data_IF_544496406931
#
_entry.id   IF_544496406931
#
_cell.length_a   1.000
_cell.length_b   1.000
_cell.length_c   1.000
_cell.angle_alpha   90.00
_cell.angle_beta   90.00
_cell.angle_gamma   90.00
#
_symmetry.space_group_name_H-M   'P 1'
#
loop_
_entity.id
_entity.type
_entity.pdbx_description
1 polymer ?
#
# COMPACT_ATOMS: atom_id res chain seq x y z
N UNK A 1 6.93 7.73 3.91
CA UNK A 1 5.53 6.77 3.27
C UNK A 1 4.52 7.74 3.65
N UNK A 2 4.25 8.11 5.22
CA UNK A 2 2.40 8.50 5.36
C UNK A 2 3.06 9.79 4.51
N UNK A 3 4.19 10.99 4.76
CA UNK A 3 4.24 12.42 4.14
C UNK A 3 4.51 12.34 2.84
N UNK A 4 4.71 11.05 2.28
CA UNK A 4 5.19 11.01 0.53
C UNK A 4 3.71 10.55 0.06
N UNK A 5 2.62 9.56 1.06
CA UNK A 5 2.04 9.79 0.31
C UNK A 5 0.26 10.92 0.18
N UNK A 6 0.78 11.65 1.01
CA UNK A 6 -0.08 12.98 1.35
C UNK A 6 0.57 14.22 0.28
N UNK A 7 2.04 13.80 0.07
CA UNK A 7 2.61 15.05 -0.75
C UNK A 7 3.07 14.92 -2.47
N UNK A 8 2.42 13.42 -2.38
CA UNK A 8 2.24 12.83 -4.32
C UNK A 8 1.03 13.55 -4.56
N UNK A 9 -0.06 13.73 -3.30
CA UNK A 9 -1.47 14.11 -4.05
C UNK A 9 -1.93 13.06 -4.73
N UNK A 10 -1.33 11.89 -4.35
CA UNK A 10 -1.94 10.56 -4.70
C UNK A 10 -4.01 10.32 -4.07
N UNK A 11 -4.28 10.66 -3.43
CA UNK A 11 -5.50 10.93 -2.71
C UNK A 11 -6.33 11.30 -3.64
N UNK A 12 -6.17 12.32 -4.38
CA UNK A 12 -6.95 13.10 -5.49
C UNK A 12 -6.66 12.18 -7.06
N UNK A 13 -5.91 11.30 -7.40
CA UNK A 13 -5.67 10.52 -8.31
C UNK A 13 -6.26 9.55 -8.31
N UNK A 14 -7.00 9.08 -7.39
CA UNK A 14 -7.44 7.66 -6.94
C UNK A 14 -8.62 7.93 -6.59
N UNK A 15 -9.76 6.84 -6.43
CA UNK A 15 -10.93 6.81 -5.88
C UNK A 15 -10.80 5.63 -5.01
N UNK A 16 -9.81 5.17 -4.52
CA UNK A 16 -9.54 4.47 -3.47
C UNK A 16 -8.46 4.55 -2.88
N UNK A 17 -8.99 4.38 -1.40
CA UNK A 17 -7.93 4.98 -0.28
C UNK A 17 -6.85 3.47 -0.07
N UNK A 18 -6.43 2.49 -0.96
CA UNK A 18 -5.40 1.62 -0.71
C UNK A 18 -4.10 1.35 -1.04
N UNK A 19 -3.18 1.45 -0.83
CA UNK A 19 -1.87 1.28 -0.64
C UNK A 19 -1.37 -0.40 -0.61
N UNK A 20 -0.69 -0.78 -1.42
CA UNK A 20 0.40 -1.67 -1.17
C UNK A 20 1.90 -1.16 -0.59
N UNK A 21 2.13 -2.10 -0.07
CA UNK A 21 3.51 -1.88 0.99
C UNK A 21 4.17 -3.44 0.63
N UNK A 22 5.81 -2.98 0.51
CA UNK A 22 6.67 -4.47 -0.03
C UNK A 22 6.79 -5.36 1.39
N UNK A 23 6.22 -6.44 1.07
CA UNK A 23 6.31 -7.45 2.47
C UNK A 23 7.56 -7.35 3.51
N UNK A 24 8.89 -7.07 2.99
CA UNK A 24 10.23 -7.29 3.82
C UNK A 24 9.74 -5.56 4.84
N UNK A 25 8.67 -5.00 4.90
CA UNK A 25 8.22 -3.83 4.97
C UNK A 25 6.93 -3.69 5.91
N UNK A 26 6.69 -5.16 6.29
CA UNK A 26 5.26 -5.39 6.87
C UNK A 26 4.96 -4.96 7.98
N UNK A 27 5.96 -4.60 9.00
CA UNK A 27 5.92 -4.55 10.67
C UNK A 27 5.84 -3.04 10.51
N UNK A 28 5.86 -2.19 9.53
CA UNK A 28 5.60 -0.91 9.57
C UNK A 28 3.57 -0.72 8.74
N UNK A 29 3.60 -1.56 8.39
CA UNK A 29 2.02 -1.64 8.00
C UNK A 29 1.02 -0.93 8.88
N UNK A 30 0.76 -1.51 10.08
CA UNK A 30 -0.23 -0.67 11.16
C UNK A 30 0.21 0.49 11.57
N UNK A 31 1.76 0.78 11.98
CA UNK A 31 1.75 2.26 11.93
C UNK A 31 1.37 3.74 10.94
N UNK A 32 1.68 3.05 9.75
CA UNK A 32 0.98 3.25 8.34
C UNK A 32 -0.25 3.25 7.91
N UNK A 33 -1.14 2.67 8.50
CA UNK A 33 -2.32 2.82 8.42
C UNK A 33 -3.46 3.79 9.41
N UNK A 34 -2.32 3.86 10.16
CA UNK A 34 -2.91 4.69 11.72
C UNK A 34 -2.62 5.96 10.99
N UNK A 35 -1.65 6.27 10.86
CA UNK A 35 -0.79 7.68 10.49
C UNK A 35 -1.54 8.09 8.65
N UNK A 36 -1.75 7.16 8.19
CA UNK A 36 -2.10 7.83 6.55
C UNK A 36 -4.15 7.48 6.16
N UNK A 37 -4.67 7.05 7.28
CA UNK A 37 -5.52 6.28 7.23
C UNK A 37 -5.99 5.77 6.27
N UNK A 38 -5.07 5.15 5.35
CA UNK A 38 -5.32 4.39 3.87
C UNK A 38 -5.39 3.08 4.45
N UNK A 39 -6.22 2.14 3.67
CA UNK A 39 -6.17 0.91 3.93
C UNK A 39 -4.60 0.02 3.20
N UNK A 40 -3.68 -0.57 4.51
CA UNK A 40 -2.31 -0.77 4.16
C UNK A 40 -2.25 -2.33 3.67
N UNK A 41 -2.06 -2.42 2.30
CA UNK A 41 -2.03 -4.40 2.05
C UNK A 41 -0.82 -4.39 1.58
N UNK A 42 0.12 -5.58 2.20
CA UNK A 42 1.19 -6.23 2.20
C UNK A 42 1.48 -7.05 0.92
N UNK A 43 1.97 -6.39 0.44
CA UNK A 43 2.47 -7.28 -1.23
C UNK A 43 3.53 -8.18 -1.18
N UNK A 44 4.17 -9.02 -1.61
CA UNK A 44 5.26 -9.98 -1.97
C UNK A 44 6.53 -9.34 -1.38
N UNK A 45 7.29 -10.26 -0.97
CA UNK A 45 9.29 -9.89 -0.69
C UNK A 45 9.76 -9.17 -2.16
N UNK A 46 9.26 -10.29 -3.24
CA UNK A 46 10.02 -10.41 -4.54
C UNK A 46 8.39 -9.41 -5.38
N UNK A 47 9.33 -8.68 -6.25
CA UNK A 47 8.55 -7.73 -7.36
C UNK A 47 7.60 -8.26 -8.34
N UNK A 48 8.42 -10.02 -8.68
CA UNK A 48 8.00 -10.69 -9.20
C UNK A 48 6.35 -11.74 -8.81
N UNK A 49 6.29 -11.07 -7.91
CA UNK A 49 5.23 -11.87 -7.26
C UNK A 49 3.65 -10.59 -7.14
N UNK A 50 4.22 -9.75 -7.80
CA UNK A 50 3.06 -8.60 -8.00
C UNK A 50 1.52 -8.99 -8.85
N UNK A 51 2.09 -9.70 -10.30
CA UNK A 51 0.76 -9.98 -10.86
C UNK A 51 0.03 -10.78 -10.66
N UNK A 52 0.58 -11.97 -9.37
CA UNK A 52 -0.27 -12.89 -8.88
C UNK A 52 -1.22 -12.14 -7.27
N UNK A 53 -0.10 -11.62 -6.69
CA UNK A 53 -0.72 -10.52 -5.70
C UNK A 53 -1.79 -10.25 -6.14
N UNK A 54 -1.99 -8.97 -7.13
CA UNK A 54 -2.68 -8.08 -7.67
C UNK A 54 -4.28 -8.99 -7.89
N UNK A 55 -4.08 -10.10 -8.83
CA UNK A 55 -5.51 -10.88 -9.34
C UNK A 55 -6.39 -11.92 -8.26
N UNK A 56 -5.36 -12.00 -6.59
CA UNK A 56 -5.81 -12.61 -5.71
C UNK A 56 -6.28 -11.66 -4.72
N UNK A 57 -5.28 -10.07 -4.68
CA UNK A 57 -6.15 -9.35 -3.32
C UNK A 57 -6.25 -8.22 -3.86
N UNK A 58 -6.80 -7.90 -5.07
CA UNK A 58 -6.78 -6.86 -5.99
C UNK A 58 -8.25 -6.71 -6.43
N UNK A 59 -9.15 -6.88 -6.36
CA UNK A 59 -10.60 -7.11 -6.80
C UNK A 59 -11.05 -5.37 -6.43
#
# INVERSE_FOLDING_TARGET
IAAALSESGVAEKVAHRKVIIPGGVAVLSGKLKELSGWEVLVGPRESAGIPAFLKQFWN
#
